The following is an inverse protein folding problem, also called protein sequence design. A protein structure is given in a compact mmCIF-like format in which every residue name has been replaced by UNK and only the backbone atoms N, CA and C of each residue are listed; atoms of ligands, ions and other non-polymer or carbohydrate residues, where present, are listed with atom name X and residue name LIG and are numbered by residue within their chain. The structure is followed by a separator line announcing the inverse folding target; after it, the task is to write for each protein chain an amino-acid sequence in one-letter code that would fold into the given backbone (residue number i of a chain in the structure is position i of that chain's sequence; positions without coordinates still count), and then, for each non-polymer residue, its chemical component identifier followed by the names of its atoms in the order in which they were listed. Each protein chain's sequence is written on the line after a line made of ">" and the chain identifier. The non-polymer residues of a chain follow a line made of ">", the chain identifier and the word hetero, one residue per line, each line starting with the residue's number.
data_IF_999412685993
#
_entry.id   IF_999412685993
#
_cell.length_a   1.000
_cell.length_b   1.000
_cell.length_c   1.000
_cell.angle_alpha   90.00
_cell.angle_beta   90.00
_cell.angle_gamma   90.00
#
_symmetry.space_group_name_H-M   'P 1'
#
loop_
_entity.id
_entity.type
_entity.pdbx_description
1 polymer ?
#
# COMPACT_ATOMS: atom_id res chain seq x y z
N UNK A 1 -14.45 8.92 2.65
CA UNK A 1 -15.62 10.30 2.82
C UNK A 1 -16.25 10.52 4.19
N UNK A 2 -16.90 9.41 4.61
CA UNK A 2 -17.75 9.47 6.01
C UNK A 2 -16.84 10.48 7.02
N UNK A 3 -15.21 10.28 6.78
CA UNK A 3 -14.50 11.38 7.89
C UNK A 3 -14.77 12.27 7.49
N UNK A 4 -14.44 12.80 6.02
CA UNK A 4 -14.23 14.40 5.79
C UNK A 4 -15.83 14.91 5.47
N UNK A 5 -16.83 13.98 5.13
CA UNK A 5 -17.98 14.93 5.80
C UNK A 5 -18.19 15.68 7.02
N UNK A 6 -17.81 14.39 8.01
CA UNK A 6 -18.06 14.72 9.56
C UNK A 6 -16.66 15.72 10.08
N UNK A 7 -15.74 16.11 9.33
CA UNK A 7 -14.32 16.89 9.99
C UNK A 7 -14.87 18.39 9.07
N UNK A 8 -15.87 18.32 7.80
CA UNK A 8 -16.14 19.71 7.44
C UNK A 8 -17.36 19.98 7.86
N UNK A 9 -18.04 19.01 8.63
CA UNK A 9 -19.66 19.32 8.96
C UNK A 9 -20.26 19.16 7.85
N UNK A 10 -19.83 18.66 6.63
CA UNK A 10 -20.60 18.91 5.52
C UNK A 10 -21.24 16.82 4.59
N UNK A 11 -22.57 17.17 4.18
CA UNK A 11 -22.60 15.79 3.85
C UNK A 11 -22.37 14.88 2.71
N UNK A 12 -21.94 16.25 1.47
CA UNK A 12 -21.63 15.35 -0.03
C UNK A 12 -20.59 15.96 -0.18
N UNK A 13 -19.41 16.14 0.62
CA UNK A 13 -17.78 16.46 0.11
C UNK A 13 -17.03 15.04 -0.18
N UNK A 14 -15.88 15.20 -1.23
CA UNK A 14 -15.48 13.61 -1.33
C UNK A 14 -14.14 14.79 -1.87
N UNK A 15 -13.19 13.38 -0.88
CA UNK A 15 -11.40 13.74 -1.35
C UNK A 15 -11.05 13.12 -2.20
N UNK A 16 -9.88 13.30 -2.99
CA UNK A 16 -9.48 12.84 -4.16
C UNK A 16 -8.88 11.81 -3.84
N UNK A 17 -8.33 10.56 -3.99
CA UNK A 17 -7.65 9.59 -3.68
C UNK A 17 -6.95 8.64 -4.75
N UNK A 18 -5.42 8.19 -4.93
CA UNK A 18 -5.28 7.16 -5.68
C UNK A 18 -4.17 6.22 -4.54
N UNK A 19 -4.73 4.85 -5.06
CA UNK A 19 -4.11 3.79 -4.12
C UNK A 19 -3.56 3.09 -5.38
N UNK A 20 -1.90 2.89 -4.79
CA UNK A 20 -1.30 1.90 -5.65
C UNK A 20 -1.16 0.56 -4.74
N UNK A 21 -1.51 -0.53 -4.91
CA UNK A 21 -1.34 -2.08 -4.71
C UNK A 21 0.23 -2.02 -4.98
N UNK A 22 1.32 -2.56 -3.76
CA UNK A 22 2.26 -3.52 -3.84
C UNK A 22 2.47 -4.67 -3.20
N UNK A 23 3.39 -5.36 -3.69
CA UNK A 23 3.07 -6.93 -3.25
C UNK A 23 4.81 -7.34 -2.51
N UNK A 24 5.41 -6.66 -2.55
CA UNK A 24 6.73 -6.98 -2.68
C UNK A 24 7.56 -6.04 -1.92
N UNK A 25 8.18 -6.57 -1.01
CA UNK A 25 9.00 -5.61 -0.10
C UNK A 25 10.41 -6.04 -0.65
N UNK A 26 11.89 -5.41 0.34
CA UNK A 26 13.13 -4.86 -0.54
C UNK A 26 13.64 -5.66 -1.09
N UNK A 27 13.07 -7.41 -0.99
CA UNK A 27 14.17 -8.56 -0.69
C UNK A 27 12.94 -9.66 -1.95
N UNK A 28 12.12 -8.78 -2.96
CA UNK A 28 11.17 -9.69 -3.45
C UNK A 28 10.52 -10.51 -2.63
N UNK A 29 10.55 -10.77 -1.06
CA UNK A 29 9.55 -11.44 -0.58
C UNK A 29 7.69 -10.75 -0.62
N UNK A 30 7.00 -11.60 -0.33
CA UNK A 30 5.58 -11.28 -0.62
C UNK A 30 5.82 -10.85 1.21
N UNK A 31 4.70 -8.79 0.17
CA UNK A 31 4.64 -7.69 1.57
C UNK A 31 3.66 -7.16 0.64
N UNK A 32 2.27 -7.60 0.92
CA UNK A 32 1.36 -6.55 0.60
C UNK A 32 0.65 -5.46 1.24
N UNK A 33 0.96 -3.93 0.68
CA UNK A 33 0.25 -2.99 1.37
C UNK A 33 0.14 -1.60 0.24
N UNK A 34 -0.62 -1.20 0.76
CA UNK A 34 -1.11 0.21 -0.17
C UNK A 34 -0.66 1.63 -0.06
N UNK A 35 -0.15 2.00 -0.95
CA UNK A 35 0.19 3.26 -1.13
C UNK A 35 -0.85 4.18 -1.65
N UNK A 36 -1.15 5.46 -0.50
CA UNK A 36 -2.18 6.33 -0.86
C UNK A 36 -1.95 7.45 -1.16
N UNK A 37 -1.94 8.12 -1.77
CA UNK A 37 -2.09 10.00 -1.99
C UNK A 37 -3.50 10.17 -1.74
N UNK A 38 -3.54 10.59 -1.27
CA UNK A 38 -5.10 11.57 -1.11
C UNK A 38 -4.63 13.31 -0.94
N UNK A 39 -5.92 13.36 -1.35
CA UNK A 39 -6.11 15.43 -1.23
C UNK A 39 -5.88 15.72 0.56
N UNK A 40 -5.32 16.73 0.72
CA UNK A 40 -5.18 17.64 1.82
C UNK A 40 -6.96 18.35 2.10
N UNK A 41 -8.04 17.85 1.40
CA UNK A 41 -9.23 18.45 1.87
C UNK A 41 -10.27 17.36 0.61
N UNK A 42 -11.58 17.59 0.62
CA UNK A 42 -12.34 17.76 -0.19
C UNK A 42 -12.86 18.38 -1.06
N UNK A 43 -13.33 17.76 -2.07
CA UNK A 43 -14.68 18.71 -3.23
C UNK A 43 -15.84 18.58 -2.87
N UNK A 44 -16.70 19.52 -2.95
CA UNK A 44 -17.96 20.06 -2.72
C UNK A 44 -18.47 19.44 -4.17
N UNK A 45 -19.90 19.11 -4.63
CA UNK A 45 -20.21 18.38 -5.64
C UNK A 45 -20.14 20.19 -6.88
N UNK A 46 -19.97 21.13 -6.37
CA UNK A 46 -19.88 21.86 -6.88
C UNK A 46 -18.27 22.43 -8.23
N UNK A 47 -17.48 21.61 -7.45
CA UNK A 47 -16.09 21.90 -7.44
C UNK A 47 -14.98 22.84 -6.72
N UNK A 48 -15.47 23.12 -5.82
CA UNK A 48 -15.06 23.46 -4.45
C UNK A 48 -14.15 22.99 -3.61
N UNK A 49 -12.62 23.29 -3.29
CA UNK A 49 -11.72 22.54 -2.35
C UNK A 49 -11.92 23.42 -1.13
N UNK A 50 -12.66 22.24 -0.47
CA UNK A 50 -12.71 22.70 1.08
C UNK A 50 -10.89 22.08 2.05
N UNK A 51 -10.05 22.62 2.77
CA UNK A 51 -8.91 21.75 3.26
C UNK A 51 -9.29 20.99 4.63
N UNK A 52 -8.92 20.26 5.08
CA UNK A 52 -9.23 19.19 5.90
C UNK A 52 -8.04 19.65 6.76
N UNK A 53 -8.70 19.45 8.00
CA UNK A 53 -8.08 19.85 9.15
C UNK A 53 -6.77 18.04 9.08
N UNK A 54 -5.71 18.58 9.69
CA UNK A 54 -4.70 17.22 9.80
C UNK A 54 -5.57 15.96 10.08
N UNK A 55 -5.42 14.70 9.53
CA UNK A 55 -6.11 13.03 10.42
C UNK A 55 -5.60 13.10 11.06
N UNK A 56 -6.13 11.95 12.03
CA UNK A 56 -5.47 11.53 13.17
C UNK A 56 -5.33 10.28 12.79
N UNK A 57 -4.15 9.50 13.12
CA UNK A 57 -3.76 8.65 12.69
C UNK A 57 -4.17 7.59 13.46
N UNK A 58 -4.57 7.35 14.26
CA UNK A 58 -5.23 6.26 14.97
C UNK A 58 -6.79 6.26 15.07
N UNK A 59 -7.25 7.26 14.77
CA UNK A 59 -8.60 7.23 14.20
C UNK A 59 -8.50 6.34 12.76
N UNK A 60 -7.24 7.10 11.61
CA UNK A 60 -7.31 6.57 10.53
C UNK A 60 -7.19 5.05 10.87
N UNK A 61 -6.32 4.24 11.96
CA UNK A 61 -5.99 2.83 11.55
C UNK A 61 -7.23 2.54 11.91
N UNK A 62 -8.01 3.13 13.25
CA UNK A 62 -9.14 2.20 13.62
C UNK A 62 -10.40 1.97 12.20
N UNK A 63 -10.49 3.15 11.62
CA UNK A 63 -11.43 3.35 10.49
C UNK A 63 -10.99 1.90 9.49
N UNK A 64 -9.57 1.87 9.36
CA UNK A 64 -9.27 0.82 8.16
C UNK A 64 -8.97 -0.49 8.55
N UNK A 65 -9.07 -0.96 10.34
CA UNK A 65 -9.27 -2.58 10.11
C UNK A 65 -10.37 -3.21 10.27
N UNK A 66 -11.37 -1.71 10.80
CA UNK A 66 -12.56 -1.88 10.88
C UNK A 66 -13.03 -2.41 9.23
N UNK A 67 -12.72 -1.74 8.66
CA UNK A 67 -13.59 -1.56 7.04
C UNK A 67 -12.84 -3.01 6.79
N UNK A 68 -11.61 -3.37 7.06
CA UNK A 68 -10.60 -4.79 6.32
C UNK A 68 -11.84 -5.79 6.93
N UNK A 69 -12.52 -5.60 8.15
CA UNK A 69 -12.72 -6.82 9.35
C UNK A 69 -14.49 -7.26 8.25
N UNK A 70 -14.81 -5.77 8.43
CA UNK A 70 -16.41 -5.60 7.65
C UNK A 70 -16.08 -6.43 6.90
N UNK A 71 -15.09 -5.92 5.31
CA UNK A 71 -15.26 -6.73 4.27
C UNK A 71 -15.01 -8.09 4.07
N UNK A 72 -14.01 -8.80 5.20
CA UNK A 72 -13.57 -9.82 5.63
C UNK A 72 -14.75 -11.28 5.90
N UNK A 73 -15.60 -10.99 6.50
CA UNK A 73 -17.14 -10.70 6.79
C UNK A 73 -17.90 -11.04 6.09
N UNK A 74 -18.20 -9.78 5.40
CA UNK A 74 -18.83 -10.34 4.51
C UNK A 74 -18.93 -11.11 3.30
N UNK A 75 -17.19 -11.07 2.78
CA UNK A 75 -16.99 -11.87 1.84
C UNK A 75 -16.41 -13.47 3.00
N UNK A 76 -17.23 -13.59 3.56
CA UNK A 76 -17.01 -15.39 4.55
C UNK A 76 -16.00 -15.46 4.27
N UNK A 77 -14.40 -14.70 4.41
CA UNK A 77 -13.55 -14.76 4.81
C UNK A 77 -12.44 -15.33 5.78
N UNK A 78 -13.22 -14.90 6.90
CA UNK A 78 -13.49 -14.83 8.52
C UNK A 78 -14.55 -15.27 9.60
N UNK A 79 -14.27 -15.39 10.11
CA UNK A 79 -15.24 -15.93 11.09
C UNK A 79 -15.65 -14.79 12.48
N UNK A 80 -16.46 -14.28 12.78
CA UNK A 80 -16.85 -13.52 13.92
C UNK A 80 -16.05 -13.83 15.40
N UNK A 81 -15.55 -14.76 15.51
CA UNK A 81 -14.78 -14.89 16.47
C UNK A 81 -13.54 -15.01 16.69
N UNK A 82 -12.99 -15.09 15.18
CA UNK A 82 -11.48 -15.05 14.92
C UNK A 82 -11.08 -13.38 15.09
N UNK A 83 -12.07 -12.54 14.06
CA UNK A 83 -12.20 -10.53 14.30
C UNK A 83 -12.60 -10.34 16.02
N UNK A 84 -13.01 -11.04 16.91
CA UNK A 84 -12.73 -10.52 18.14
C UNK A 84 -11.72 -11.32 18.69
N UNK A 85 -11.03 -12.24 18.38
CA UNK A 85 -9.88 -12.44 18.82
C UNK A 85 -8.65 -11.83 18.57
N UNK A 86 -9.03 -11.09 17.28
CA UNK A 86 -7.47 -10.04 16.68
C UNK A 86 -7.64 -9.09 17.61
N UNK A 87 -8.77 -8.08 17.41
CA UNK A 87 -9.05 -7.00 18.45
C UNK A 87 -8.23 -7.07 19.80
N UNK A 88 -8.30 -8.10 20.70
CA UNK A 88 -7.99 -8.52 21.74
C UNK A 88 -5.98 -8.32 21.65
N UNK A 89 -5.79 -8.33 20.25
CA UNK A 89 -4.04 -8.30 20.43
C UNK A 89 -3.78 -7.45 20.44
N UNK A 90 -2.22 -7.51 21.18
CA UNK A 90 -1.63 -6.37 21.93
C UNK A 90 -1.04 -5.49 20.43
N UNK A 91 -0.69 -6.50 19.64
CA UNK A 91 -0.31 -5.69 18.08
C UNK A 91 -1.70 -5.94 17.03
N UNK A 92 -2.26 -5.13 16.70
CA UNK A 92 -3.21 -5.25 15.72
C UNK A 92 -2.95 -5.63 14.48
N UNK A 93 -1.90 -5.83 13.93
CA UNK A 93 -1.41 -6.33 12.58
C UNK A 93 -1.39 -5.04 11.66
N UNK A 94 -2.35 -3.93 11.96
CA UNK A 94 -2.48 -3.08 10.78
C UNK A 94 -1.24 -2.14 11.35
N UNK A 95 -1.24 -1.12 10.22
CA UNK A 95 -0.14 0.06 10.53
C UNK A 95 -0.97 1.21 9.44
N UNK A 96 -0.82 2.32 9.92
CA UNK A 96 -0.92 3.38 8.58
C UNK A 96 0.23 4.55 9.02
N UNK A 97 0.64 4.52 8.16
CA UNK A 97 2.36 6.12 7.98
C UNK A 97 1.99 7.20 7.19
N UNK A 98 2.04 8.12 7.60
CA UNK A 98 1.50 9.79 7.18
C UNK A 98 2.43 10.55 7.18
N UNK A 99 3.67 10.01 7.05
CA UNK A 99 5.12 10.68 7.59
C UNK A 99 5.35 11.92 6.28
N UNK A 100 4.64 11.41 4.68
CA UNK A 100 5.35 12.38 3.84
C UNK A 100 3.72 12.91 3.51
N UNK A 101 4.06 14.32 3.65
CA UNK A 101 3.37 15.67 3.26
C UNK A 101 4.16 16.41 1.86
N UNK A 102 2.91 16.71 0.93
CA UNK A 102 3.48 17.16 -0.13
C UNK A 102 2.59 18.38 -0.46
N UNK A 103 3.79 19.69 -0.69
CA UNK A 103 2.63 20.51 -0.45
C UNK A 103 1.91 21.45 -1.24
N UNK A 104 1.02 22.32 -1.40
CA UNK A 104 0.57 22.36 -2.81
C UNK A 104 1.27 23.08 -4.22
N UNK A 105 1.32 22.41 -4.86
CA UNK A 105 2.49 23.12 -6.19
C UNK A 105 3.32 22.20 -6.07
N UNK A 106 3.97 21.55 -5.65
CA UNK A 106 5.08 20.58 -5.24
C UNK A 106 5.19 19.64 -6.48
N UNK A 107 4.79 20.22 -7.54
CA UNK A 107 4.80 18.73 -8.90
C UNK A 107 6.22 18.07 -8.53
N UNK A 108 7.37 18.12 -8.52
CA UNK A 108 8.55 17.00 -8.77
C UNK A 108 8.40 16.12 -7.19
N UNK A 109 7.76 16.70 -6.11
CA UNK A 109 7.29 15.72 -5.00
C UNK A 109 6.31 14.60 -5.38
N UNK A 110 5.34 15.26 -6.08
CA UNK A 110 4.23 14.21 -6.59
C UNK A 110 4.70 13.28 -7.77
N UNK A 111 5.75 13.46 -8.30
CA UNK A 111 6.16 13.20 -9.80
C UNK A 111 7.23 12.12 -8.36
N UNK A 112 7.91 12.28 -7.98
CA UNK A 112 9.06 10.86 -7.36
C UNK A 112 8.12 10.32 -6.34
N UNK A 113 6.96 10.86 -6.04
CA UNK A 113 5.67 9.98 -5.09
C UNK A 113 5.31 9.21 -6.04
N UNK A 114 4.87 9.29 -7.12
CA UNK A 114 4.19 8.70 -8.06
C UNK A 114 5.03 7.61 -8.36
N UNK A 115 6.40 7.82 -8.91
CA UNK A 115 7.22 6.71 -9.35
C UNK A 115 7.80 6.06 -8.14
N UNK A 116 7.89 6.18 -7.12
CA UNK A 116 7.80 5.00 -5.92
C UNK A 116 6.55 4.20 -5.52
N UNK A 117 5.68 4.87 -5.75
CA UNK A 117 4.03 4.06 -5.36
C UNK A 117 4.01 2.84 -6.64
N UNK A 118 4.76 3.07 -8.27
CA UNK A 118 4.52 2.58 -9.42
C UNK A 118 5.87 1.55 -9.84
N UNK A 119 6.90 1.95 -8.70
CA UNK A 119 8.11 0.97 -8.78
C UNK A 119 7.89 -0.38 -9.23
N UNK A 120 8.31 -0.99 -10.04
CA UNK A 120 8.80 -2.10 -10.55
C UNK A 120 9.27 -3.45 -9.08
N UNK A 121 8.82 -4.44 -8.96
CA UNK A 121 9.57 -5.49 -7.63
C UNK A 121 10.80 -5.86 -8.20
N UNK A 122 11.06 -5.51 -9.14
CA UNK A 122 12.40 -5.97 -9.58
C UNK A 122 13.73 -4.72 -10.16
N UNK A 123 14.56 -5.07 -9.85
CA UNK A 123 15.58 -3.88 -10.51
C UNK A 123 16.93 -4.44 -10.15
N UNK A 124 17.12 -4.61 -11.85
CA UNK A 124 18.53 -4.79 -11.95
C UNK A 124 20.11 -4.63 -11.32
N UNK A 125 19.75 -3.26 -11.16
CA UNK A 125 21.13 -2.80 -9.64
C UNK A 125 21.03 -3.44 -8.60
N UNK A 126 20.21 -4.36 -7.79
CA UNK A 126 19.92 -5.13 -6.85
C UNK A 126 20.72 -6.71 -7.39
N UNK A 127 20.57 -6.77 -8.52
CA UNK A 127 20.99 -7.99 -8.75
C UNK A 127 22.49 -8.07 -9.02
N UNK A 128 23.46 -8.37 -7.89
CA UNK A 128 24.76 -8.48 -7.80
C UNK A 128 25.25 -9.11 -8.13
N UNK A 129 25.08 -10.48 -8.10
CA UNK A 129 25.67 -11.68 -8.50
C UNK A 129 24.98 -13.08 -9.18
N UNK A 130 25.30 -13.65 -10.20
CA UNK A 130 25.12 -14.82 -10.54
C UNK A 130 26.23 -15.77 -10.12
N UNK A 131 26.25 -17.14 -9.13
CA UNK A 131 27.60 -17.20 -9.33
C UNK A 131 28.02 -18.51 -10.16
N UNK A 132 28.85 -19.03 -10.16
CA UNK A 132 29.19 -20.19 -11.00
C UNK A 132 28.81 -21.22 -10.29
N UNK A 133 27.79 -21.85 -9.67
CA UNK A 133 26.83 -22.78 -9.48
C UNK A 133 25.17 -22.15 -9.74
N UNK A 134 25.17 -21.23 -10.13
CA UNK A 134 23.81 -20.47 -11.03
C UNK A 134 23.11 -20.19 -9.12
N UNK A 135 23.36 -19.81 -8.53
CA UNK A 135 22.93 -19.13 -7.33
C UNK A 135 23.32 -17.35 -7.89
N UNK A 136 21.96 -17.09 -7.15
CA UNK A 136 21.41 -15.54 -7.39
C UNK A 136 21.89 -14.93 -6.13
N UNK A 137 22.45 -14.05 -5.90
CA UNK A 137 22.26 -12.83 -5.07
C UNK A 137 21.73 -11.82 -5.24
N UNK A 138 21.01 -11.55 -4.62
CA UNK A 138 20.19 -10.00 -5.13
C UNK A 138 19.77 -9.71 -3.31
N UNK A 139 20.05 -8.29 -3.87
CA UNK A 139 20.33 -7.63 -2.38
C UNK A 139 19.75 -6.17 -2.12
N UNK A 140 19.33 -5.75 -0.93
CA UNK A 140 18.28 -4.34 -0.95
C UNK A 140 19.46 -3.14 -0.88
N UNK A 141 18.85 -1.83 -1.45
CA UNK A 141 19.30 -0.98 -1.06
C UNK A 141 19.38 -0.25 0.94
N UNK A 142 18.61 -1.08 0.95
CA UNK A 142 18.41 -0.25 2.56
C UNK A 142 19.09 -1.85 3.63
N UNK A 143 19.31 -1.51 4.60
CA UNK A 143 20.15 -2.60 5.41
C UNK A 143 19.35 -3.15 6.45
N UNK A 144 19.20 -4.27 6.80
CA UNK A 144 18.12 -5.29 7.78
C UNK A 144 17.35 -5.10 7.16
N UNK A 145 16.88 -5.17 6.36
CA UNK A 145 15.65 -4.83 5.92
C UNK A 145 14.40 -6.50 5.79
N UNK A 146 15.41 -7.55 6.41
CA UNK A 146 14.64 -8.73 6.86
C UNK A 146 15.29 -9.80 7.64
N UNK A 147 14.43 -10.44 8.48
CA UNK A 147 15.26 -11.64 9.51
C UNK A 147 14.80 -12.26 8.75
N UNK A 148 15.75 -13.56 8.40
CA UNK A 148 16.07 -14.59 7.75
C UNK A 148 16.31 -15.76 9.24
N UNK A 149 15.56 -16.88 8.88
CA UNK A 149 15.48 -17.83 10.13
C UNK A 149 17.58 -18.39 10.22
N UNK A 150 18.03 -18.38 11.37
CA UNK A 150 19.46 -19.15 11.22
C UNK A 150 19.23 -20.25 10.90
N UNK A 151 20.47 -20.87 10.06
CA UNK A 151 20.44 -21.98 9.12
C UNK A 151 20.98 -23.19 10.80
N UNK A 152 21.66 -22.58 11.43
CA UNK A 152 21.95 -23.92 12.41
C UNK A 152 20.97 -23.63 13.69
N UNK A 153 19.93 -22.83 13.77
CA UNK A 153 19.52 -22.38 14.85
C UNK A 153 17.69 -23.70 14.91
N UNK A 154 16.91 -23.86 15.86
CA UNK A 154 15.93 -24.23 15.94
C UNK A 154 15.00 -24.14 14.88
N UNK A 155 14.86 -23.09 14.47
CA UNK A 155 13.86 -21.99 14.24
C UNK A 155 12.82 -21.67 15.26
N UNK A 156 12.94 -21.69 16.16
CA UNK A 156 12.64 -21.06 17.43
C UNK A 156 12.79 -19.37 17.64
N UNK A 157 14.18 -19.22 17.56
CA UNK A 157 14.26 -17.73 17.66
C UNK A 157 14.14 -16.84 16.29
N UNK A 158 14.06 -15.32 16.79
CA UNK A 158 13.86 -14.55 15.66
C UNK A 158 15.51 -14.47 14.95
N UNK A 159 15.33 -14.58 13.22
CA UNK A 159 15.91 -14.89 12.43
C UNK A 159 16.97 -13.06 12.29
N UNK A 160 18.41 -13.94 12.00
CA UNK A 160 19.52 -13.05 11.43
C UNK A 160 18.77 -12.22 10.40
N UNK A 161 18.71 -10.73 11.03
CA UNK A 161 18.73 -9.25 9.91
C UNK A 161 19.68 -8.98 8.65
N UNK A 162 18.99 -9.42 7.53
CA UNK A 162 20.08 -9.27 6.24
C UNK A 162 19.44 -8.51 5.46
N UNK A 163 20.39 -7.26 4.38
CA UNK A 163 19.90 -6.98 3.57
C UNK A 163 20.26 -7.74 1.80
N UNK A 164 20.67 -9.24 2.02
CA UNK A 164 20.42 -9.99 0.58
C UNK A 164 19.57 -11.65 1.11
N UNK A 165 19.33 -11.86 0.01
CA UNK A 165 19.17 -13.29 -0.45
C UNK A 165 20.09 -13.75 -1.77
N UNK A 166 20.58 -15.23 -1.13
CA UNK A 166 20.61 -15.84 -1.88
C UNK A 166 20.20 -17.14 -2.36
N UNK A 167 19.62 -17.10 -4.07
CA UNK A 167 18.49 -18.19 -4.30
C UNK A 167 19.07 -19.00 -5.24
N UNK A 168 18.39 -20.49 -5.55
CA UNK A 168 18.36 -20.87 -6.74
C UNK A 168 17.21 -20.34 -7.66
N UNK A 169 17.73 -20.39 -9.03
CA UNK A 169 17.39 -19.98 -10.14
C UNK A 169 16.06 -20.16 -9.73
N UNK A 170 15.45 -21.27 -9.59
CA UNK A 170 13.89 -21.10 -9.67
C UNK A 170 12.90 -20.82 -8.64
N UNK A 171 13.45 -20.55 -7.20
CA UNK A 171 13.19 -20.06 -5.88
C UNK A 171 13.16 -18.39 -6.35
N UNK A 172 14.37 -18.03 -7.05
CA UNK A 172 14.59 -16.13 -7.41
C UNK A 172 12.98 -16.05 -8.56
N UNK A 173 12.86 -17.17 -9.31
CA UNK A 173 11.88 -16.46 -10.65
C UNK A 173 10.58 -16.91 -9.64
N UNK A 174 10.28 -17.75 -8.88
CA UNK A 174 9.13 -18.12 -7.99
C UNK A 174 8.58 -16.79 -7.49
N UNK A 175 9.73 -15.76 -6.45
CA UNK A 175 9.43 -14.88 -5.81
C UNK A 175 9.34 -13.80 -6.82
N UNK A 176 9.90 -13.56 -7.95
CA UNK A 176 9.84 -12.64 -9.09
C UNK A 176 7.98 -12.67 -9.74
N UNK A 177 7.98 -13.65 -9.81
CA UNK A 177 6.66 -14.26 -10.59
C UNK A 177 5.35 -13.91 -10.28
N UNK A 178 5.17 -14.23 -8.40
CA UNK A 178 4.24 -14.29 -7.85
C UNK A 178 4.10 -12.41 -7.33
N UNK A 179 4.61 -11.80 -8.16
CA UNK A 179 4.24 -9.99 -8.29
C UNK A 179 3.46 -9.64 -9.34
N UNK A 180 3.41 -10.61 -10.57
CA UNK A 180 2.76 -10.61 -11.56
C UNK A 180 1.24 -10.08 -11.59
N UNK A 181 0.63 -9.14 -11.80
CA UNK A 181 -0.56 -9.35 -11.81
C UNK A 181 -1.51 -9.96 -12.51
N UNK A 182 -2.62 -10.68 -12.27
CA UNK A 182 -3.43 -11.19 -13.13
C UNK A 182 -3.66 -10.38 -14.26
N UNK A 183 -4.14 -10.86 -15.31
CA UNK A 183 -4.56 -9.91 -17.02
C UNK A 183 -5.77 -9.49 -16.23
N UNK A 184 -5.56 -7.89 -16.58
CA UNK A 184 -6.72 -7.13 -16.52
C UNK A 184 -6.45 -6.17 -15.18
N UNK A 185 -6.04 -7.23 -14.19
CA UNK A 185 -6.07 -6.35 -12.52
C UNK A 185 -5.26 -4.75 -13.15
N UNK A 186 -5.46 -4.23 -12.20
CA UNK A 186 -4.77 -2.61 -12.42
C UNK A 186 -4.50 -2.67 -10.79
N UNK A 187 -3.49 -2.44 -10.79
CA UNK A 187 -2.65 -1.99 -9.65
C UNK A 187 -2.46 -0.83 -9.00
N UNK A 188 -2.64 0.65 -9.36
CA UNK A 188 -3.35 1.78 -9.57
C UNK A 188 -4.58 2.04 -9.99
N UNK A 189 -5.47 2.25 -8.95
CA UNK A 189 -6.89 2.45 -8.65
C UNK A 189 -7.38 3.93 -8.44
N UNK A 190 -8.12 4.86 -8.56
CA UNK A 190 -8.48 6.30 -8.57
C UNK A 190 -10.11 5.94 -7.64
N UNK A 191 -10.19 6.56 -6.76
CA UNK A 191 -11.36 6.84 -5.94
C UNK A 191 -11.80 8.25 -5.57
N UNK A 192 -12.45 8.41 -4.62
CA UNK A 192 -13.63 9.63 -4.46
C UNK A 192 -13.42 10.59 -6.03
N UNK A 193 -13.36 11.50 -5.68
CA UNK A 193 -13.29 12.92 -6.73
C UNK A 193 -12.50 12.37 -8.14
N UNK A 194 -11.28 11.85 -8.12
CA UNK A 194 -10.46 11.22 -9.10
C UNK A 194 -11.04 9.80 -9.73
N UNK A 195 -12.33 9.41 -9.57
CA UNK A 195 -12.97 7.76 -9.57
C UNK A 195 -13.38 8.39 -11.48
N UNK A 196 -13.18 7.39 -12.05
CA UNK A 196 -13.45 7.66 -13.39
C UNK A 196 -14.80 7.99 -13.82
N UNK A 197 -15.66 7.15 -12.94
CA UNK A 197 -17.54 7.67 -12.82
C UNK A 197 -17.29 9.28 -12.78
N UNK A 198 -16.78 9.93 -11.86
CA UNK A 198 -16.78 11.14 -11.13
C UNK A 198 -16.09 12.01 -12.54
N UNK A 199 -15.06 11.87 -12.91
CA UNK A 199 -14.46 12.53 -14.11
C UNK A 199 -15.06 12.55 -15.20
N UNK A 200 -15.92 11.66 -16.17
CA UNK A 200 -16.88 11.32 -17.04
C UNK A 200 -18.15 12.04 -16.44
N UNK A 201 -18.62 12.43 -15.68
CA UNK A 201 -19.69 13.05 -14.97
C UNK A 201 -19.36 14.86 -15.23
N UNK A 202 -17.96 15.13 -14.81
CA UNK A 202 -17.59 16.37 -14.70
C UNK A 202 -17.76 16.86 -16.10
N UNK A 203 -16.76 15.67 -17.10
CA UNK A 203 -16.79 16.11 -18.61
C UNK A 203 -18.34 16.37 -19.45
N UNK A 204 -19.23 15.48 -18.65
CA UNK A 204 -20.66 15.74 -19.52
C UNK A 204 -21.40 16.88 -18.96
N UNK A 205 -21.03 17.39 -18.04
CA UNK A 205 -21.62 18.55 -17.35
C UNK A 205 -21.52 19.88 -17.74
N UNK A 206 -20.24 19.81 -18.53
CA UNK A 206 -19.27 20.76 -19.11
C UNK A 206 -20.04 21.12 -20.85
N UNK A 207 -20.55 19.99 -21.21
CA UNK A 207 -21.38 20.39 -22.46
C UNK A 207 -22.79 20.52 -22.24
N UNK A 208 -24.11 20.38 -21.19
CA UNK A 208 -24.94 20.46 -21.26
C UNK A 208 -25.53 21.77 -21.21
#
# INVERSE_FOLDING_TARGET
>A
KAEACRLLNRDEVVPGMIGAIQTHGELLHWHPHIHVLITCGAFTPEGDFLELPQFDVDRLLDVWQDAVFELYLAKEKIEPEVVENMRGWEHSGFSVDQSVFLPAGDQAGIERLIQYMTRCPFSLSRLVKVSDTGQIVYQAEKQACRAFPDPKGDGTQAGVPRNFQILPPLDFLAEFTQHIPDKGKHLVRYFGWYSYRRRGMRQRGVDG
#
